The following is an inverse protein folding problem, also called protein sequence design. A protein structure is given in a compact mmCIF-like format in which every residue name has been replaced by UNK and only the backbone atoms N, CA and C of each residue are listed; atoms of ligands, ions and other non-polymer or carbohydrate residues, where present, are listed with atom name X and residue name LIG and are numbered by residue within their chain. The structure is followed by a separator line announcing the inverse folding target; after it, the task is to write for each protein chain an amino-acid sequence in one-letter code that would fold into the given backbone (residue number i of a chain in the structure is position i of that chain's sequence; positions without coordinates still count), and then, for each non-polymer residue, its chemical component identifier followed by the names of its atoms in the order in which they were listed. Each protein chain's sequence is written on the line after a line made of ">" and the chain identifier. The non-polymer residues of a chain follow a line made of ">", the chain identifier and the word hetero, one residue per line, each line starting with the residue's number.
data_IF_982212639717
#
_entry.id   IF_982212639717
#
_cell.length_a   1.000
_cell.length_b   1.000
_cell.length_c   1.000
_cell.angle_alpha   90.00
_cell.angle_beta   90.00
_cell.angle_gamma   90.00
#
_symmetry.space_group_name_H-M   'P 1'
#
loop_
_entity.id
_entity.type
_entity.pdbx_description
1 polymer ?
#
# COMPACT_ATOMS: atom_id res chain seq x y z
N UNK A 1 1.90 -6.05 6.28
CA UNK A 1 1.86 -5.32 5.28
C UNK A 1 3.55 -5.49 5.00
N UNK A 2 4.22 -4.71 6.35
CA UNK A 2 6.11 -4.73 5.97
C UNK A 2 6.26 -6.59 5.38
N UNK A 3 5.46 -7.63 5.93
CA UNK A 3 5.86 -8.65 5.82
C UNK A 3 6.18 -9.22 4.62
N UNK A 4 4.92 -8.62 3.94
CA UNK A 4 4.59 -9.25 2.31
C UNK A 4 5.02 -8.32 1.82
N UNK A 5 5.74 -7.39 1.94
CA UNK A 5 6.65 -6.14 0.73
C UNK A 5 6.00 -5.07 0.40
N UNK A 6 4.63 -4.73 0.98
CA UNK A 6 3.41 -3.48 1.14
C UNK A 6 4.62 -2.10 0.95
N UNK A 7 5.00 -2.01 3.05
CA UNK A 7 6.15 -1.25 3.33
C UNK A 7 7.19 -1.65 3.79
N UNK A 8 8.31 -0.62 3.62
CA UNK A 8 9.73 -1.18 4.07
C UNK A 8 9.54 -1.00 5.57
N UNK A 9 10.92 -0.98 6.18
CA UNK A 9 11.02 -0.88 7.49
C UNK A 9 10.84 0.73 8.03
N UNK A 10 10.51 1.94 7.65
CA UNK A 10 10.23 2.82 7.35
C UNK A 10 8.73 3.30 7.38
N UNK A 11 7.86 2.40 7.07
CA UNK A 11 6.29 2.20 6.87
C UNK A 11 6.27 3.13 5.51
N UNK A 12 7.16 3.02 4.35
CA UNK A 12 7.00 3.76 3.71
C UNK A 12 6.27 2.65 2.54
N UNK A 13 5.04 2.98 1.80
CA UNK A 13 4.50 2.02 0.75
C UNK A 13 5.93 1.89 -0.39
N UNK A 14 5.80 0.77 -0.63
CA UNK A 14 6.29 0.25 -1.98
C UNK A 14 5.41 -0.37 -2.90
N UNK A 15 5.38 0.63 -3.89
CA UNK A 15 4.10 0.35 -4.74
C UNK A 15 4.97 -0.76 -6.08
N UNK A 16 6.37 -1.04 -6.13
CA UNK A 16 7.09 -1.75 -7.06
C UNK A 16 6.77 -3.13 -6.69
N UNK A 17 7.54 -3.17 -5.35
CA UNK A 17 7.73 -4.39 -4.88
C UNK A 17 6.18 -5.13 -4.69
N UNK A 18 5.65 -5.03 -4.65
CA UNK A 18 3.93 -5.61 -4.57
C UNK A 18 3.02 -5.52 -5.88
N UNK A 19 3.82 -4.90 -6.88
CA UNK A 19 3.10 -5.04 -8.29
C UNK A 19 4.08 -6.08 -9.02
N UNK A 20 5.15 -6.26 -8.89
CA UNK A 20 5.78 -7.43 -9.21
C UNK A 20 5.35 -8.67 -8.48
N UNK A 21 5.05 -8.64 -7.42
CA UNK A 21 4.61 -9.80 -6.47
C UNK A 21 3.38 -10.50 -7.10
N UNK A 22 2.03 -9.11 -7.10
CA UNK A 22 0.89 -9.28 -7.74
C UNK A 22 0.54 -10.02 -9.53
N UNK A 23 1.83 -9.49 -9.92
CA UNK A 23 2.13 -10.47 -10.91
C UNK A 23 2.36 -11.28 -11.06
N UNK A 24 3.16 -12.18 -9.86
CA UNK A 24 3.14 -13.53 -9.80
C UNK A 24 2.23 -14.22 -9.80
N UNK A 25 1.06 -14.04 -8.92
CA UNK A 25 0.04 -14.44 -8.25
C UNK A 25 -1.28 -14.41 -9.23
N UNK A 26 -1.03 -13.29 -10.10
CA UNK A 26 -2.75 -12.29 -10.99
C UNK A 26 -1.80 -12.31 -12.11
N UNK A 27 -2.84 -13.24 -13.29
CA UNK A 27 -2.14 -13.13 -14.67
C UNK A 27 -3.13 -12.46 -15.38
N UNK A 28 -4.42 -11.72 -15.04
CA UNK A 28 -5.45 -10.94 -15.65
C UNK A 28 -5.06 -8.99 -15.33
N UNK A 29 -5.01 -8.94 -16.54
CA UNK A 29 -4.21 -7.05 -16.52
C UNK A 29 -5.53 -6.36 -15.91
N UNK A 30 -6.63 -6.55 -15.89
CA UNK A 30 -7.69 -5.76 -15.38
C UNK A 30 -7.88 -6.22 -13.46
N UNK A 31 -7.51 -6.97 -12.96
CA UNK A 31 -7.11 -7.28 -11.86
C UNK A 31 -5.57 -6.37 -11.38
N UNK A 32 -4.43 -6.65 -12.11
CA UNK A 32 -3.31 -5.62 -12.00
C UNK A 32 -3.48 -4.32 -11.81
N UNK A 33 -3.87 -3.86 -12.78
CA UNK A 33 -4.64 -2.29 -12.70
C UNK A 33 -5.38 -2.17 -11.58
N UNK A 34 -6.12 -2.75 -11.15
CA UNK A 34 -7.05 -2.59 -9.83
C UNK A 34 -6.38 -1.99 -8.50
N UNK A 35 -4.88 -3.36 -8.77
CA UNK A 35 -3.74 -3.48 -7.40
C UNK A 35 -2.91 -2.33 -7.66
N UNK A 36 -2.60 -1.95 -8.64
CA UNK A 36 -2.18 -0.98 -9.24
C UNK A 36 -2.85 0.84 -8.93
N UNK A 37 -3.26 0.78 -8.94
CA UNK A 37 -4.48 1.65 -8.41
C UNK A 37 -5.08 2.11 -7.16
N UNK A 38 -5.34 0.89 -6.62
CA UNK A 38 -5.43 0.58 -5.37
C UNK A 38 -4.36 1.11 -4.08
N UNK A 39 -3.08 0.75 -4.33
CA UNK A 39 -1.97 1.28 -3.81
C UNK A 39 -1.76 2.27 -4.36
N UNK A 40 -1.92 3.26 -5.46
CA UNK A 40 -1.56 4.55 -5.96
C UNK A 40 -2.23 5.46 -4.92
N UNK A 41 -3.51 5.09 -4.43
CA UNK A 41 -4.48 5.83 -3.76
C UNK A 41 -4.03 6.24 -2.54
N UNK A 42 -3.24 5.51 -1.54
CA UNK A 42 -2.62 5.57 -0.79
C UNK A 42 -1.11 6.20 -1.03
N UNK A 43 -0.43 6.27 -1.99
CA UNK A 43 0.90 7.00 -2.07
C UNK A 43 1.62 7.93 -1.72
N UNK A 44 0.21 8.57 -1.45
CA UNK A 44 0.56 10.56 -0.83
C UNK A 44 0.81 10.08 0.91
N UNK A 45 0.68 9.04 1.50
CA UNK A 45 1.18 9.21 2.97
C UNK A 45 2.71 8.87 2.89
N UNK A 46 3.63 8.53 2.16
CA UNK A 46 5.05 8.61 2.01
C UNK A 46 5.72 10.06 2.10
N UNK A 47 4.70 10.76 1.55
CA UNK A 47 4.90 12.40 1.66
C UNK A 47 4.99 13.10 3.38
N UNK A 48 3.87 12.28 3.72
CA UNK A 48 3.18 12.91 5.22
C UNK A 48 4.25 13.14 6.27
N UNK A 49 4.03 14.18 6.90
CA UNK A 49 4.56 14.43 8.59
C UNK A 49 4.61 13.86 9.53
N UNK A 50 5.21 12.83 10.16
CA UNK A 50 4.80 12.37 11.49
C UNK A 50 5.67 12.50 12.07
N UNK A 51 5.25 12.50 13.51
CA UNK A 51 6.01 12.64 14.90
C UNK A 51 6.84 11.77 14.95
N UNK A 52 7.08 10.25 14.48
CA UNK A 52 7.83 9.36 14.99
C UNK A 52 9.37 9.66 14.08
N UNK A 53 8.95 10.41 13.37
CA UNK A 53 10.15 10.49 12.16
C UNK A 53 10.37 8.88 11.48
N UNK A 54 11.93 8.42 11.92
CA UNK A 54 12.57 7.67 10.62
C UNK A 54 11.42 6.25 11.25
N UNK A 55 11.22 6.36 12.75
CA UNK A 55 10.43 5.07 13.35
C UNK A 55 9.06 4.71 12.15
N UNK A 56 8.34 5.83 11.77
CA UNK A 56 7.48 5.26 10.64
C UNK A 56 6.55 4.73 11.30
N UNK A 57 6.07 4.53 12.47
CA UNK A 57 4.71 3.52 13.03
C UNK A 57 3.46 4.36 12.46
N UNK A 58 3.46 5.68 12.50
CA UNK A 58 2.59 6.67 12.52
C UNK A 58 2.26 6.84 10.56
N UNK A 59 3.48 6.81 10.09
CA UNK A 59 3.27 6.71 8.86
C UNK A 59 2.65 4.96 8.19
N UNK A 60 3.19 4.11 8.78
CA UNK A 60 2.27 2.71 8.71
C UNK A 60 0.54 2.79 8.74
N UNK A 61 0.30 3.74 10.50
CA UNK A 61 -0.65 3.86 10.49
C UNK A 61 -1.75 4.40 9.78
N UNK A 62 -1.07 5.44 9.11
CA UNK A 62 -1.75 6.16 8.34
C UNK A 62 -1.82 5.53 6.82
N UNK A 63 -1.16 4.88 6.46
CA UNK A 63 -1.34 3.96 5.44
C UNK A 63 -2.04 2.85 5.49
N UNK A 64 -2.21 2.49 6.72
CA UNK A 64 -3.29 1.17 6.83
C UNK A 64 -4.32 1.78 6.68
N UNK A 65 -5.20 2.74 7.47
CA UNK A 65 -5.86 3.59 7.67
C UNK A 65 -6.59 4.08 6.21
N UNK A 66 -5.59 5.04 4.78
CA UNK A 66 -6.20 4.85 3.76
C UNK A 66 -6.48 3.92 2.90
N UNK A 67 -5.32 2.96 3.28
CA UNK A 67 -6.12 1.32 2.71
C UNK A 67 -7.19 0.58 2.92
N UNK A 68 -7.44 1.07 4.51
CA UNK A 68 -8.68 0.21 4.77
C UNK A 68 -10.23 1.41 4.41
N UNK A 69 -9.88 1.95 4.59
CA UNK A 69 -11.07 3.27 3.77
C UNK A 69 -10.93 3.22 2.25
N UNK A 70 -10.21 3.20 1.54
CA UNK A 70 -10.45 2.85 -0.23
C UNK A 70 -10.59 1.54 -0.30
N UNK A 71 -10.43 0.40 0.64
CA UNK A 71 -10.72 -0.93 0.29
C UNK A 71 -12.09 -1.19 -0.15
N UNK A 72 -13.11 -0.68 0.10
CA UNK A 72 -14.38 -0.52 -0.33
C UNK A 72 -14.48 -0.50 -2.17
N UNK A 73 -13.97 0.78 -2.41
CA UNK A 73 -14.16 1.35 -3.51
C UNK A 73 -13.29 0.41 -4.75
N UNK A 74 -12.54 -0.29 -4.17
CA UNK A 74 -11.82 -1.30 -4.91
C UNK A 74 -12.32 -2.49 -4.94
N UNK A 75 -13.72 -3.33 -4.64
CA UNK A 75 -13.89 -4.68 -3.89
C UNK A 75 -12.87 -5.25 -3.23
N UNK A 76 -12.17 -4.83 -2.12
CA UNK A 76 -11.24 -5.50 -1.32
C UNK A 76 -12.24 -5.54 -0.11
N UNK A 77 -11.88 -6.79 0.73
CA UNK A 77 -12.91 -6.71 1.60
C UNK A 77 -11.37 -7.04 3.19
N UNK A 78 -11.71 -6.33 3.84
CA UNK A 78 -10.72 -6.02 5.01
C UNK A 78 -11.20 -6.30 6.00
#
# INVERSE_FOLDING_TARGET
>A
MKNIGVMDDKGMLQKETLLEMAKSIFNDPEELKLIEDYLHSCSHINGESVSDGAAGCERAMLAYKCMTENASQFGIEV
#
